data_IF_731757033473
#
_entry.id   IF_731757033473
#
_cell.length_a   1.000
_cell.length_b   1.000
_cell.length_c   1.000
_cell.angle_alpha   90.00
_cell.angle_beta   90.00
_cell.angle_gamma   90.00
#
_symmetry.space_group_name_H-M   'P 1'
#
loop_
_entity.id
_entity.type
_entity.pdbx_description
1 polymer ?
#
# COMPACT_ATOMS: atom_id res chain seq x y z
N UNK A 1 12.91 15.81 -10.70
CA UNK A 1 11.73 15.66 -10.67
C UNK A 1 11.41 14.12 -10.72
N UNK A 2 10.40 13.55 -9.32
CA UNK A 2 9.82 12.04 -9.55
C UNK A 2 9.42 11.45 -11.28
N UNK A 3 9.57 10.33 -10.99
CA UNK A 3 9.22 9.37 -11.71
C UNK A 3 8.04 8.36 -11.96
N UNK A 4 6.65 9.38 -11.85
CA UNK A 4 5.63 9.28 -11.24
C UNK A 4 4.69 8.14 -13.08
N UNK A 5 4.23 7.33 -12.49
CA UNK A 5 3.84 6.26 -13.77
C UNK A 5 2.32 5.36 -13.10
N UNK A 6 1.45 6.04 -14.13
CA UNK A 6 1.28 6.97 -14.98
C UNK A 6 1.28 8.25 -14.63
N UNK A 7 1.83 9.19 -15.45
CA UNK A 7 2.03 11.29 -14.73
C UNK A 7 1.01 11.18 -15.26
N UNK A 8 -0.37 11.14 -15.61
CA UNK A 8 -1.56 11.50 -16.20
C UNK A 8 -2.63 11.04 -15.68
N UNK A 9 -3.02 10.83 -14.14
CA UNK A 9 -4.46 10.05 -13.48
C UNK A 9 -5.11 11.69 -13.29
N UNK A 10 -6.68 11.03 -14.08
CA UNK A 10 -7.80 11.57 -13.97
C UNK A 10 -8.56 11.46 -12.32
N UNK A 11 -9.45 12.30 -11.85
CA UNK A 11 -10.22 12.25 -10.75
C UNK A 11 -10.85 10.92 -10.55
N UNK A 12 -11.37 10.34 -11.91
CA UNK A 12 -12.33 9.01 -12.10
C UNK A 12 -11.74 7.95 -11.65
N UNK A 13 -9.89 7.69 -11.77
CA UNK A 13 -9.46 6.23 -12.10
C UNK A 13 -8.91 5.75 -10.25
N UNK A 14 -8.91 7.44 -9.86
CA UNK A 14 -8.45 6.47 -8.27
C UNK A 14 -9.59 5.75 -7.40
N UNK A 15 -10.86 5.22 -7.79
CA UNK A 15 -11.73 3.98 -7.63
C UNK A 15 -12.47 5.06 -6.15
N UNK A 16 -12.74 6.19 -5.85
CA UNK A 16 -13.04 6.24 -4.98
C UNK A 16 -12.61 7.32 -3.71
N UNK A 17 -11.05 6.73 -3.92
CA UNK A 17 -9.80 6.27 -3.17
C UNK A 17 -10.01 7.79 -2.46
N UNK A 18 -10.09 8.76 -1.75
CA UNK A 18 -9.40 10.21 -1.81
C UNK A 18 -8.05 9.88 -1.27
N UNK A 19 -7.89 8.88 -0.29
CA UNK A 19 -6.38 8.41 0.24
C UNK A 19 -5.20 8.22 -0.49
N UNK A 20 -5.77 7.59 -1.71
CA UNK A 20 -5.08 7.64 -2.98
C UNK A 20 -4.50 8.58 -4.20
N UNK A 21 -5.30 9.25 -4.00
CA UNK A 21 -5.16 10.57 -4.59
C UNK A 21 -4.48 11.87 -3.93
N UNK A 22 -4.53 11.63 -2.39
CA UNK A 22 -3.90 12.30 -1.40
C UNK A 22 -2.63 12.14 -1.95
N UNK A 23 -2.42 11.29 -2.26
CA UNK A 23 -0.71 10.41 -2.09
C UNK A 23 -0.19 10.65 -3.41
N UNK A 24 -0.62 10.45 -4.18
CA UNK A 24 -0.70 10.55 -6.00
C UNK A 24 0.04 12.26 -6.10
N UNK A 25 -0.49 13.19 -5.62
CA UNK A 25 -0.04 14.77 -6.06
C UNK A 25 0.93 15.12 -5.00
N UNK A 26 0.99 14.11 -3.37
CA UNK A 26 2.19 14.26 -2.65
C UNK A 26 3.29 13.66 -3.26
N UNK A 27 2.98 12.80 -3.98
CA UNK A 27 4.63 12.14 -4.68
C UNK A 27 5.20 12.59 -5.78
N UNK A 28 4.30 13.57 -6.28
CA UNK A 28 4.60 14.71 -7.17
C UNK A 28 5.85 15.88 -6.77
N UNK A 29 6.41 15.84 -5.43
CA UNK A 29 7.48 16.83 -5.16
C UNK A 29 8.57 15.28 -4.79
N UNK A 30 8.29 14.64 -4.44
CA UNK A 30 9.62 13.49 -4.75
C UNK A 30 11.10 13.77 -5.74
N UNK A 31 11.80 13.35 -5.54
CA UNK A 31 13.18 13.68 -5.99
C UNK A 31 12.96 12.39 -7.42
N UNK A 32 14.24 12.89 -8.23
CA UNK A 32 14.18 12.25 -9.08
C UNK A 32 14.69 10.26 -8.90
N UNK A 33 15.20 10.49 -7.59
CA UNK A 33 15.63 8.81 -7.47
C UNK A 33 14.64 7.94 -7.27
N UNK A 34 13.09 8.71 -6.89
CA UNK A 34 11.67 7.77 -7.11
C UNK A 34 10.89 7.57 -8.61
N UNK A 35 10.67 6.30 -8.36
CA UNK A 35 10.08 5.92 -9.11
C UNK A 35 8.63 5.30 -8.12
N UNK A 36 7.27 6.07 -9.28
CA UNK A 36 6.38 5.69 -8.35
C UNK A 36 5.37 4.82 -9.38
N UNK A 37 5.05 3.69 -9.34
CA UNK A 37 4.22 3.09 -9.71
C UNK A 37 2.50 3.00 -9.35
N UNK A 38 1.66 3.54 -9.58
CA UNK A 38 0.18 3.57 -9.25
C UNK A 38 -0.60 2.56 -9.89
N UNK A 39 -1.35 1.99 -9.15
CA UNK A 39 -2.36 1.03 -9.80
C UNK A 39 -1.91 -0.24 -10.42
N UNK A 40 -0.69 -0.63 -10.07
CA UNK A 40 -0.22 -1.58 -11.00
C UNK A 40 -0.75 -2.73 -10.81
N UNK A 41 -1.08 -3.40 -11.95
CA UNK A 41 -1.90 -4.70 -12.02
C UNK A 41 -0.82 -6.09 -11.76
N UNK A 42 -0.85 -7.02 -11.28
CA UNK A 42 0.06 -8.32 -11.25
C UNK A 42 -0.72 -9.54 -11.04
N UNK A 43 -0.49 -10.59 -12.48
CA UNK A 43 -1.02 -11.70 -12.05
C UNK A 43 -0.55 -13.09 -11.66
N UNK A 44 -1.41 -13.21 -10.65
CA UNK A 44 -1.21 -13.98 -9.59
C UNK A 44 -1.58 -14.94 -9.82
N UNK A 45 -0.81 -16.57 -10.00
CA UNK A 45 -1.85 -18.16 -10.18
C UNK A 45 -2.31 -18.09 -8.52
N UNK A 46 -3.70 -18.70 -8.47
CA UNK A 46 -3.84 -19.60 -7.69
C UNK A 46 -4.83 -20.52 -8.13
N UNK A 47 -5.33 -21.66 -7.70
CA UNK A 47 -5.68 -22.65 -7.36
C UNK A 47 -6.66 -22.68 -8.54
N UNK A 48 -6.26 -23.22 -9.94
CA UNK A 48 -6.93 -23.42 -11.75
C UNK A 48 -7.24 -22.16 -12.05
N UNK A 49 -7.00 -21.11 -11.53
CA UNK A 49 -7.09 -19.83 -12.20
C UNK A 49 -5.76 -18.57 -12.09
N UNK A 50 -5.97 -17.56 -12.96
CA UNK A 50 -5.49 -16.20 -12.78
C UNK A 50 -5.67 -14.95 -12.29
N UNK A 51 -5.52 -14.37 -11.27
CA UNK A 51 -6.47 -13.32 -10.80
C UNK A 51 -5.21 -12.02 -10.78
N UNK A 52 -5.48 -11.26 -11.66
CA UNK A 52 -5.06 -10.05 -11.06
C UNK A 52 -5.39 -9.00 -10.37
N UNK A 53 -3.93 -8.95 -9.35
CA UNK A 53 -3.69 -8.27 -8.22
C UNK A 53 -3.11 -6.77 -8.33
N UNK A 54 -4.02 -5.84 -7.72
CA UNK A 54 -3.49 -4.54 -7.92
C UNK A 54 -2.44 -4.15 -6.84
N UNK A 55 -1.43 -3.43 -6.62
CA UNK A 55 -0.91 -2.60 -5.48
C UNK A 55 -1.70 -0.82 -6.08
N UNK A 56 -1.66 -0.91 -4.72
CA UNK A 56 -2.37 1.05 -5.04
C UNK A 56 -1.16 1.32 -5.40
N UNK A 57 0.10 1.10 -4.82
CA UNK A 57 1.37 1.74 -5.28
C UNK A 57 2.85 0.89 -4.82
N UNK A 58 4.08 1.12 -5.79
CA UNK A 58 4.58 0.06 -5.74
C UNK A 58 6.04 1.24 -5.87
N UNK A 59 6.51 1.73 -4.83
CA UNK A 59 8.06 2.77 -5.09
C UNK A 59 8.90 1.79 -5.09
N UNK A 60 9.66 2.68 -5.84
CA UNK A 60 11.17 2.20 -6.03
C UNK A 60 11.96 3.13 -5.94
N UNK A 61 13.05 3.11 -5.67
CA UNK A 61 14.57 3.93 -4.84
C UNK A 61 15.25 3.09 -5.57
N UNK A 62 16.71 3.71 -5.91
CA UNK A 62 17.59 2.97 -6.58
C UNK A 62 19.13 3.08 -5.00
N UNK A 63 18.43 3.63 -3.96
CA UNK A 63 19.06 3.58 -2.71
C UNK A 63 18.33 2.80 -1.72
N UNK A 64 17.33 2.78 -1.47
CA UNK A 64 16.44 1.79 -0.60
C UNK A 64 15.72 1.45 -0.91
N UNK A 65 15.61 0.94 -2.14
CA UNK A 65 15.27 -0.95 -2.97
C UNK A 65 13.36 -0.01 -3.24
N UNK A 66 12.52 -1.66 -2.94
CA UNK A 66 11.18 -1.38 -3.41
C UNK A 66 10.28 -1.63 -2.22
N UNK A 67 9.29 -0.88 -2.34
CA UNK A 67 8.04 -0.99 -1.35
C UNK A 67 6.87 -0.18 -1.84
N UNK A 68 6.24 -1.91 -1.53
CA UNK A 68 4.86 -1.78 -2.20
C UNK A 68 3.73 -1.51 -0.47
N UNK A 69 3.00 -0.42 -1.58
CA UNK A 69 1.89 0.35 -0.26
C UNK A 69 0.61 -0.11 -1.02
N UNK A 70 -0.21 -0.38 0.14
CA UNK A 70 -1.40 -0.42 0.68
C UNK A 70 -2.19 0.68 1.32
N UNK A 71 -2.77 1.19 0.70
CA UNK A 71 -3.38 2.46 0.80
C UNK A 71 -4.91 1.64 1.34
N UNK A 72 -5.25 2.51 2.95
CA UNK A 72 -6.34 2.60 2.99
C UNK A 72 -7.30 3.71 3.97
N UNK A 73 -8.11 3.77 3.94
CA UNK A 73 -8.96 5.83 3.86
C UNK A 73 -10.13 5.17 5.19
N UNK A 74 -10.70 5.75 5.43
CA UNK A 74 -12.12 6.29 6.40
C UNK A 74 -11.34 5.71 7.76
N UNK A 75 -12.42 5.23 8.10
CA UNK A 75 -12.43 5.17 9.86
C UNK A 75 -11.66 3.33 10.32
N UNK A 76 -11.00 3.46 10.93
CA UNK A 76 -9.68 1.92 11.22
C UNK A 76 -9.80 1.77 12.82
N UNK A 77 -10.46 1.16 13.16
CA UNK A 77 -9.95 0.12 14.73
C UNK A 77 -9.05 -0.77 14.45
N UNK A 78 -8.19 -0.29 15.75
CA UNK A 78 -6.96 -2.10 16.21
C UNK A 78 -7.77 -2.21 17.10
N UNK A 79 -8.54 -3.67 17.48
CA UNK A 79 -8.79 -4.11 19.14
C UNK A 79 -8.35 -5.76 18.68
N UNK A 80 -7.99 -5.74 19.76
CA UNK A 80 -7.29 -7.20 19.93
C UNK A 80 -6.57 -7.82 19.03
N UNK A 81 -5.56 -7.05 18.67
CA UNK A 81 -4.37 -7.28 17.28
C UNK A 81 -5.01 -7.74 16.39
N UNK A 82 -6.09 -6.87 16.28
CA UNK A 82 -6.99 -6.94 14.56
C UNK A 82 -7.34 -5.62 14.02
N UNK A 83 -7.12 -5.64 13.05
CA UNK A 83 -7.75 -4.17 12.37
C UNK A 83 -9.70 -4.39 11.25
N UNK A 84 -10.38 -3.38 11.73
CA UNK A 84 -11.32 -3.12 11.44
C UNK A 84 -11.32 -2.06 10.60
N UNK A 85 -12.22 -1.64 9.20
CA UNK A 85 -12.50 -0.74 9.11
C UNK A 85 -13.95 -0.55 8.45
N UNK A 86 -14.49 0.63 8.69
CA UNK A 86 -15.86 0.18 8.39
C UNK A 86 -16.60 0.47 7.03
N UNK A 87 -17.92 0.09 6.86
CA UNK A 87 -18.26 -0.37 5.94
C UNK A 87 -18.72 1.04 5.12
N UNK A 88 -18.50 0.82 3.95
CA UNK A 88 -19.62 1.76 3.08
C UNK A 88 -20.88 1.61 2.96
N UNK A 89 -21.48 2.71 3.48
CA UNK A 89 -22.81 2.33 3.71
C UNK A 89 -23.81 1.79 2.25
N UNK A 90 -23.21 1.96 1.12
CA UNK A 90 -23.61 0.61 -0.11
C UNK A 90 -23.78 -0.64 0.21
N UNK A 91 -22.73 -1.14 1.29
CA UNK A 91 -22.93 -2.87 1.21
C UNK A 91 -23.72 -3.14 2.41
N UNK A 92 -24.99 -3.33 1.97
CA UNK A 92 -26.13 -3.73 2.64
C UNK A 92 -25.71 -5.31 3.43
N UNK A 93 -25.20 -5.32 4.26
CA UNK A 93 -25.15 -6.86 5.12
C UNK A 93 -24.91 -6.70 6.64
N UNK A 94 -25.13 -8.31 7.03
CA UNK A 94 -25.99 -8.23 8.78
C UNK A 94 -24.71 -8.54 9.35
N UNK A 95 -23.70 -7.28 9.72
CA UNK A 95 -22.80 -7.08 10.51
C UNK A 95 -23.24 -5.83 11.71
N UNK A 96 -23.50 -6.38 13.05
CA UNK A 96 -24.34 -5.34 14.11
C UNK A 96 -23.44 -4.20 13.83
N UNK A 97 -22.16 -4.00 14.03
CA UNK A 97 -21.25 -3.21 14.47
C UNK A 97 -20.97 -1.89 13.03
N UNK A 98 -21.19 -1.94 11.83
CA UNK A 98 -20.86 -1.30 10.88
C UNK A 98 -19.54 -1.37 10.47
N UNK A 99 -18.48 -2.08 10.55
CA UNK A 99 -17.16 -2.78 10.26
C UNK A 99 -16.76 -3.90 10.04
N UNK A 100 -15.77 -4.17 8.65
CA UNK A 100 -15.32 -5.64 8.39
C UNK A 100 -14.03 -5.16 9.05
N UNK A 101 -13.25 -7.31 9.53
CA UNK A 101 -11.96 -7.21 9.12
C UNK A 101 -11.35 -6.99 8.34
N UNK A 102 -10.32 -6.25 8.06
CA UNK A 102 -9.08 -6.54 7.24
C UNK A 102 -7.86 -7.02 7.50
N UNK A 103 -7.33 -7.28 6.32
CA UNK A 103 -5.70 -7.24 6.39
C UNK A 103 -5.03 -7.22 5.20
N UNK A 104 -4.39 -5.61 5.18
CA UNK A 104 -4.43 -5.16 4.29
C UNK A 104 -2.78 -6.01 3.27
N UNK A 105 -1.78 -6.45 4.74
CA UNK A 105 -0.93 -6.48 4.32
C UNK A 105 -1.04 -7.87 3.47
N UNK A 106 -2.20 -8.89 3.65
CA UNK A 106 -2.22 -10.02 3.29
C UNK A 106 -3.09 -9.82 1.73
N UNK A 107 -3.29 -8.93 1.50
CA UNK A 107 -4.10 -8.17 0.40
C UNK A 107 -2.98 -8.53 -1.47
N UNK A 108 -2.51 -8.02 -0.71
CA UNK A 108 -0.84 -7.64 -1.15
C UNK A 108 0.20 -8.60 -1.54
N UNK A 109 0.22 -9.82 -0.62
CA UNK A 109 1.12 -10.82 -0.27
C UNK A 109 1.35 -11.25 -1.42
N UNK A 110 0.85 -11.83 -1.96
CA UNK A 110 0.73 -13.03 -2.76
C UNK A 110 1.79 -12.10 -4.68
N UNK A 111 0.86 -11.36 -4.93
CA UNK A 111 1.03 -10.33 -5.68
C UNK A 111 2.44 -9.71 -5.29
N UNK A 112 3.18 -9.30 -3.86
CA UNK A 112 4.74 -8.93 -3.63
C UNK A 112 5.67 -10.42 -4.32
N UNK A 113 5.18 -11.78 -3.75
CA UNK A 113 5.99 -12.62 -4.25
C UNK A 113 6.09 -13.26 -5.56
N UNK A 114 5.24 -12.70 -6.06
CA UNK A 114 5.01 -12.51 -8.14
C UNK A 114 5.78 -11.80 -8.68
N UNK A 115 5.81 -10.44 -8.06
CA UNK A 115 6.68 -9.36 -7.98
C UNK A 115 8.27 -9.53 -8.14
N UNK A 116 8.49 -9.88 -6.48
CA UNK A 116 9.96 -10.53 -6.63
C UNK A 116 10.50 -11.68 -7.85
N UNK A 117 9.37 -12.71 -8.14
CA UNK A 117 9.75 -14.26 -8.77
C UNK A 117 9.92 -13.28 -10.35
N UNK A 118 9.55 -12.50 -10.83
CA UNK A 118 9.62 -11.52 -12.40
C UNK A 118 10.31 -11.36 -12.35
N UNK A 119 11.32 -10.22 -10.65
CA UNK A 119 12.28 -9.44 -11.18
C UNK A 119 13.75 -10.74 -10.79
N UNK A 120 13.91 -11.44 -10.36
CA UNK A 120 14.55 -12.33 -10.33
C UNK A 120 14.79 -13.17 -11.48
N UNK A 121 13.90 -13.00 -12.54
CA UNK A 121 14.33 -14.01 -13.70
C UNK A 121 14.87 -12.65 -14.15
N UNK A 122 14.75 -11.78 -13.98
CA UNK A 122 14.96 -10.56 -14.76
C UNK A 122 16.71 -9.69 -14.02
N UNK A 123 17.18 -10.59 -13.31
CA UNK A 123 18.33 -9.94 -12.28
C UNK A 123 19.65 -9.91 -13.31
N UNK A 124 20.25 -8.91 -13.08
CA UNK A 124 21.62 -8.71 -13.69
C UNK A 124 22.70 -10.45 -13.20
N UNK A 125 23.43 -10.39 -14.03
CA UNK A 125 24.52 -11.41 -13.91
C UNK A 125 25.38 -11.17 -12.23
N UNK A 126 25.29 -12.05 -11.61
CA UNK A 126 25.68 -11.82 -10.22
C UNK A 126 24.88 -11.11 -8.94
N UNK A 127 23.77 -10.45 -9.19
CA UNK A 127 23.11 -9.91 -8.07
C UNK A 127 22.48 -10.71 -7.92
N UNK A 128 22.11 -10.38 -6.43
CA UNK A 128 21.35 -11.77 -5.33
C UNK A 128 19.94 -10.98 -5.13
N UNK A 129 19.46 -9.69 -4.68
CA UNK A 129 18.32 -9.27 -4.26
C UNK A 129 18.00 -7.93 -4.29
N UNK A 130 17.12 -7.26 -4.82
CA UNK A 130 16.79 -6.26 -4.04
C UNK A 130 15.99 -6.20 -2.67
N UNK A 131 16.06 -4.87 -2.00
CA UNK A 131 15.84 -4.91 -0.61
C UNK A 131 14.06 -4.45 -1.21
N UNK A 132 12.92 -5.41 -0.79
CA UNK A 132 11.99 -5.32 -1.09
C UNK A 132 10.66 -5.55 -0.43
N UNK A 133 10.00 -4.64 0.56
CA UNK A 133 9.08 -4.29 1.83
C UNK A 133 7.59 -4.31 1.44
N UNK A 134 6.85 -4.51 2.06
CA UNK A 134 5.20 -3.73 1.97
C UNK A 134 4.93 -3.20 3.81
N UNK A 135 4.21 -1.97 3.19
CA UNK A 135 3.04 -1.61 4.35
C UNK A 135 2.28 -1.31 4.00
N UNK A 136 1.25 -0.79 4.97
CA UNK A 136 0.04 -0.23 4.70
C UNK A 136 0.13 1.38 5.55
N UNK A 137 -0.70 1.93 4.51
CA UNK A 137 -0.92 3.52 5.00
C UNK A 137 -2.43 3.44 5.03
N UNK A 138 -2.73 4.39 6.41
CA UNK A 138 -3.93 4.79 6.86
C UNK A 138 -3.42 6.19 6.72
N UNK A 139 -4.34 6.78 5.56
CA UNK A 139 -4.20 8.11 5.33
C UNK A 139 -5.40 9.43 5.89
N UNK A 140 -6.22 8.52 6.45
CA UNK A 140 -7.42 9.51 7.17
C UNK A 140 -6.89 9.14 8.74
N UNK A 141 -6.25 8.72 9.43
CA UNK A 141 -6.09 9.19 10.65
C UNK A 141 -4.98 9.08 11.10
N UNK A 142 -4.56 10.03 12.38
CA UNK A 142 -3.46 10.30 12.66
C UNK A 142 -3.43 9.24 13.62
N UNK A 143 -1.73 8.52 13.80
CA UNK A 143 -1.26 7.94 14.91
C UNK A 143 -2.16 7.90 15.98
N UNK A 144 -1.66 8.84 16.80
CA UNK A 144 -2.34 9.06 17.87
C UNK A 144 -4.17 9.04 18.31
N UNK A 145 -4.42 8.94 16.96
CA UNK A 145 -6.31 9.06 17.52
C UNK A 145 -6.49 7.35 16.90
N UNK A 146 -5.49 6.11 16.92
CA UNK A 146 -6.07 4.90 16.68
C UNK A 146 -5.90 4.48 18.22
N UNK A 147 -7.15 3.40 17.66
CA UNK A 147 -7.81 2.90 19.47
C UNK A 147 -6.94 1.44 18.62
N UNK A 148 -6.70 1.00 20.17
CA UNK A 148 -5.79 -0.30 20.96
C UNK A 148 -4.48 -0.97 20.15
N UNK A 149 -4.06 -1.28 20.10
CA UNK A 149 -2.98 -2.14 19.37
C UNK A 149 -3.28 -2.76 18.17
N UNK A 150 -2.39 -2.61 17.10
CA UNK A 150 -2.18 -3.12 16.01
C UNK A 150 -1.37 -4.82 16.29
N UNK A 151 -2.00 -5.60 15.28
CA UNK A 151 -1.55 -7.14 14.98
C UNK A 151 0.46 -6.96 14.98
N UNK A 152 1.20 -7.48 15.62
CA UNK A 152 2.51 -7.47 15.57
C UNK A 152 2.88 -7.35 14.03
N UNK A 153 2.60 -8.00 13.29
CA UNK A 153 3.31 -7.76 12.04
C UNK A 153 3.08 -6.65 11.43
N UNK A 154 2.16 -5.90 11.73
CA UNK A 154 1.75 -4.25 11.16
C UNK A 154 2.91 -3.54 11.96
N UNK A 155 3.66 -3.80 13.05
CA UNK A 155 4.45 -3.30 13.96
C UNK A 155 6.16 -3.05 13.63
N UNK A 156 6.03 -4.86 12.89
CA UNK A 156 7.53 -5.16 12.64
C UNK A 156 7.65 -4.34 11.75
N UNK A 157 9.37 -3.58 11.50
CA UNK A 157 9.86 -2.84 10.11
C UNK A 157 8.94 -1.82 10.20
N UNK A 158 8.17 -1.31 10.81
CA UNK A 158 7.94 0.52 10.36
C UNK A 158 6.83 -0.25 9.46
N UNK A 159 6.34 -1.52 9.32
CA UNK A 159 5.05 -1.86 8.28
C UNK A 159 3.88 -0.85 8.37
N UNK A 160 3.17 -0.01 8.86
CA UNK A 160 2.17 0.93 9.41
C UNK A 160 2.66 2.27 8.89
N UNK A 161 2.13 2.97 8.41
CA UNK A 161 2.07 4.66 7.56
C UNK A 161 0.48 5.16 8.53
N UNK A 162 0.92 6.59 8.44
CA UNK A 162 -0.46 7.31 8.94
C UNK A 162 -0.74 8.63 8.55
N UNK A 163 -1.24 8.85 8.41
CA UNK A 163 -1.91 10.28 7.87
C UNK A 163 -0.77 11.77 8.31
N UNK A 164 0.02 11.09 9.78
CA UNK A 164 0.85 12.00 10.21
C UNK A 164 1.96 11.89 8.62
N UNK A 165 2.38 10.80 8.46
CA UNK A 165 3.23 10.78 7.76
C UNK A 165 4.06 11.49 6.36
N UNK A 166 2.36 11.43 5.48
CA UNK A 166 2.20 12.46 4.73
C UNK A 166 3.25 13.66 4.36
N UNK A 167 3.10 14.76 5.76
CA UNK A 167 3.46 15.93 5.49
C UNK A 167 5.54 15.90 5.81
N UNK A 168 5.94 14.63 5.86
CA UNK A 168 7.30 14.83 5.20
C UNK A 168 7.07 13.18 4.14
N UNK A 169 6.42 13.40 3.56
CA UNK A 169 6.49 12.37 2.74
C UNK A 169 7.63 11.40 1.97
N UNK A 170 8.80 12.52 1.64
CA UNK A 170 10.25 11.65 1.37
C UNK A 170 11.03 10.88 2.45
N UNK A 171 10.95 11.60 3.45
CA UNK A 171 12.12 11.04 4.51
C UNK A 171 10.88 9.75 5.11
N UNK A 172 9.82 9.92 5.19
CA UNK A 172 8.69 8.93 5.40
C UNK A 172 8.94 7.18 4.32
N UNK A 173 9.75 7.54 3.06
CA UNK A 173 10.27 6.75 2.23
C UNK A 173 11.27 6.40 2.26
N UNK A 174 12.00 6.91 3.13
CA UNK A 174 13.86 6.39 3.33
C UNK A 174 13.78 5.71 4.64
#
# INVERSE_FOLDING_TARGET
MVHLIPNDRFNTEFNQSRGEKILYEKFKSLSDDFYIFHSMHIPVKTDGYLLDKEFDYIVFNPHYGILCIEVKSGNIICENGRIKQQKSMNIGTKENDGYKYIDPLAQIRNAKYQLIAELKRNYPKGFTSYAINSCVWFTDINKKNTSGELPINYRLYKRTLWKDDIDNIEETLI
#
